data_IF_417409804456
#
_entry.id   IF_417409804456
#
_cell.length_a   1.000
_cell.length_b   1.000
_cell.length_c   1.000
_cell.angle_alpha   90.00
_cell.angle_beta   90.00
_cell.angle_gamma   90.00
#
_symmetry.space_group_name_H-M   'P 1'
#
loop_
_entity.id
_entity.type
_entity.pdbx_description
1 polymer ?
#
# COMPACT_ATOMS: atom_id res chain seq x y z
N UNK A 1 2.06 -7.79 6.22
CA UNK A 1 1.11 -7.45 5.27
C UNK A 1 0.33 -7.88 4.80
N UNK A 2 -0.70 -7.50 3.87
CA UNK A 2 -1.60 -7.99 3.16
C UNK A 2 -2.06 -6.82 2.14
N UNK A 3 -2.73 -7.20 0.95
CA UNK A 3 -3.39 -6.41 0.21
C UNK A 3 -5.23 -6.36 -0.15
N UNK A 4 -5.93 -5.56 0.24
CA UNK A 4 -7.26 -5.43 -0.10
C UNK A 4 -7.37 -4.73 -1.10
N UNK A 5 -7.73 -5.31 -2.81
CA UNK A 5 -8.41 -4.46 -3.91
C UNK A 5 -10.00 -4.11 -3.23
N UNK A 6 -9.75 -2.92 -2.40
CA UNK A 6 -11.44 -2.43 -2.39
C UNK A 6 -12.03 -1.56 -3.54
N UNK A 7 -13.79 -2.32 -3.73
CA UNK A 7 -14.15 -1.32 -5.06
C UNK A 7 -15.16 -0.38 -4.40
N UNK A 8 -14.90 0.54 -5.43
CA UNK A 8 -15.56 2.15 -5.31
C UNK A 8 -15.04 2.61 -3.89
N UNK A 9 -13.84 2.59 -2.91
CA UNK A 9 -13.55 2.89 -1.88
C UNK A 9 -13.23 4.21 -1.85
N UNK A 10 -13.73 5.08 -1.47
CA UNK A 10 -13.41 6.53 -0.80
C UNK A 10 -11.96 6.13 0.11
N UNK A 11 -11.06 7.66 0.12
CA UNK A 11 -9.96 7.10 0.92
C UNK A 11 -10.53 7.43 2.31
N UNK A 12 -9.87 6.57 3.11
CA UNK A 12 -9.92 6.68 4.69
C UNK A 12 -10.06 8.03 5.54
N UNK A 13 -10.90 8.27 6.29
CA UNK A 13 -11.35 9.99 6.07
C UNK A 13 -10.84 10.01 8.11
N UNK A 14 -10.23 11.10 8.55
CA UNK A 14 -9.75 10.97 10.15
C UNK A 14 -10.30 9.94 11.00
N UNK A 15 -9.51 9.60 12.07
CA UNK A 15 -9.92 8.28 12.64
C UNK A 15 -10.88 6.91 12.27
N UNK A 16 -10.75 6.82 10.81
CA UNK A 16 -10.65 5.64 9.99
C UNK A 16 -9.49 4.52 9.88
N UNK A 17 -9.77 3.45 9.46
CA UNK A 17 -8.89 2.20 9.52
C UNK A 17 -9.53 1.28 9.40
N UNK A 18 -8.36 0.29 9.35
CA UNK A 18 -8.82 -1.27 9.47
C UNK A 18 -9.56 -1.57 10.49
N UNK A 19 -10.07 -2.37 10.30
CA UNK A 19 -10.14 -3.66 9.28
C UNK A 19 -10.87 -2.86 8.07
N UNK A 20 -11.13 -3.31 6.64
CA UNK A 20 -11.67 -2.93 6.06
C UNK A 20 -12.95 -4.15 5.72
N UNK A 21 -13.79 -3.62 5.88
CA UNK A 21 -15.23 -4.47 5.60
C UNK A 21 -16.06 -4.60 4.76
N UNK A 22 -15.54 -3.52 3.34
CA UNK A 22 -16.29 -3.26 2.22
C UNK A 22 -16.14 -4.55 1.09
N UNK A 23 -16.74 -4.17 -0.24
CA UNK A 23 -16.63 -4.75 -1.19
C UNK A 23 -15.04 -4.82 -1.87
N UNK A 24 -14.37 -6.20 -2.18
CA UNK A 24 -13.55 -6.43 -2.91
C UNK A 24 -13.70 -7.18 -3.82
N UNK A 25 -12.16 -7.31 -4.70
CA UNK A 25 -12.25 -8.20 -5.84
C UNK A 25 -11.04 -9.09 -4.92
N UNK A 26 -11.91 -10.48 -6.11
CA UNK A 26 -10.76 -11.61 -5.70
C UNK A 26 -9.21 -11.01 -5.24
N UNK A 27 -8.64 -11.92 -4.35
CA UNK A 27 -7.02 -12.03 -3.99
C UNK A 27 -6.23 -12.47 -5.51
N UNK A 28 -5.48 -11.82 -5.70
CA UNK A 28 -4.54 -12.59 -6.93
C UNK A 28 -4.05 -13.77 -6.19
N UNK A 29 -3.86 -14.32 -7.02
CA UNK A 29 -3.37 -15.88 -7.00
C UNK A 29 -2.03 -16.29 -7.38
N UNK A 30 -0.37 -16.78 -7.12
CA UNK A 30 0.46 -17.01 -7.41
C UNK A 30 -0.44 -18.34 -8.43
N UNK A 31 1.11 -18.40 -9.30
CA UNK A 31 1.17 -20.12 -9.68
C UNK A 31 1.30 -20.42 -9.32
N UNK A 32 1.27 -21.86 -10.10
CA UNK A 32 1.99 -23.27 -9.41
C UNK A 32 3.19 -23.40 -9.12
N UNK A 33 4.12 -23.03 -9.29
CA UNK A 33 5.13 -22.51 -8.92
C UNK A 33 5.40 -20.99 -7.23
N UNK A 34 4.35 -20.83 -6.87
CA UNK A 34 4.19 -19.45 -6.06
C UNK A 34 4.63 -17.77 -7.02
N UNK A 35 5.00 -18.03 -7.92
CA UNK A 35 4.77 -16.28 -8.52
C UNK A 35 4.07 -15.84 -9.27
N UNK A 36 4.36 -14.66 -9.03
CA UNK A 36 3.35 -13.73 -10.02
C UNK A 36 3.33 -13.11 -11.01
N UNK A 37 4.51 -13.26 -11.95
CA UNK A 37 5.66 -12.78 -12.96
C UNK A 37 4.64 -12.89 -14.30
N UNK A 38 3.12 -13.85 -14.24
CA UNK A 38 2.30 -13.96 -14.74
C UNK A 38 1.30 -12.77 -15.28
N UNK A 39 1.49 -11.98 -13.76
CA UNK A 39 0.95 -10.58 -13.88
C UNK A 39 1.48 -9.14 -14.48
N UNK A 40 0.84 -8.70 -15.27
CA UNK A 40 1.77 -7.71 -16.48
C UNK A 40 1.05 -6.46 -16.09
N UNK A 41 1.64 -5.08 -16.03
CA UNK A 41 1.72 -3.82 -16.64
C UNK A 41 0.69 -3.50 -17.15
N UNK A 42 -0.53 -2.85 -16.95
CA UNK A 42 -1.96 -2.11 -17.15
C UNK A 42 -2.99 -3.29 -16.82
N UNK A 43 -2.82 -4.28 -16.26
CA UNK A 43 -3.99 -5.25 -15.65
C UNK A 43 -4.12 -4.96 -14.03
N UNK A 44 -4.99 -4.95 -13.36
CA UNK A 44 -5.78 -4.24 -12.48
C UNK A 44 -4.97 -4.77 -11.37
N UNK A 45 -4.61 -6.32 -11.24
CA UNK A 45 -4.00 -7.49 -10.51
C UNK A 45 -2.59 -6.76 -10.41
N UNK A 46 -1.98 -5.91 -11.30
CA UNK A 46 -0.81 -5.65 -11.34
C UNK A 46 -0.37 -4.59 -10.30
N UNK A 47 -1.65 -3.61 -9.82
CA UNK A 47 -1.04 -2.79 -9.09
C UNK A 47 -1.29 -3.63 -7.54
N UNK A 48 -2.22 -4.56 -7.37
CA UNK A 48 -2.18 -5.17 -5.98
C UNK A 48 -0.66 -6.05 -5.86
N UNK A 49 -0.16 -6.39 -7.49
CA UNK A 49 1.39 -7.29 -6.91
C UNK A 49 1.99 -6.49 -6.53
N UNK A 50 2.66 -5.48 -7.28
CA UNK A 50 3.64 -4.45 -7.42
C UNK A 50 3.71 -3.95 -5.86
N UNK A 51 2.33 -3.51 -5.42
CA UNK A 51 2.20 -2.76 -4.28
C UNK A 51 3.01 -3.53 -3.16
N UNK A 52 2.48 -4.81 -3.33
CA UNK A 52 2.91 -5.49 -2.26
C UNK A 52 4.23 -5.65 -2.05
N UNK A 53 4.76 -6.86 -3.33
CA UNK A 53 6.30 -6.64 -3.97
C UNK A 53 7.15 -5.53 -3.48
N UNK A 54 6.85 -4.33 -3.70
CA UNK A 54 7.80 -2.94 -3.27
C UNK A 54 7.76 -2.43 -2.36
N UNK A 55 6.50 -2.62 -1.05
CA UNK A 55 6.12 -2.29 0.28
C UNK A 55 7.30 -3.50 1.25
N UNK A 56 7.39 -4.47 0.24
CA UNK A 56 8.52 -5.62 0.99
C UNK A 56 9.80 -5.40 0.46
N UNK A 57 9.73 -5.20 -0.31
CA UNK A 57 11.05 -4.78 -1.21
C UNK A 57 12.06 -3.15 0.01
N UNK A 58 11.13 -2.20 0.02
CA UNK A 58 11.41 -1.38 0.78
C UNK A 58 11.81 -1.36 1.59
N UNK A 59 10.51 -2.10 2.47
CA UNK A 59 11.13 -2.77 3.71
C UNK A 59 12.86 -3.90 4.45
N UNK A 60 12.68 -4.70 3.30
CA UNK A 60 14.33 -5.53 3.16
C UNK A 60 15.37 -4.28 3.17
N UNK A 61 15.17 -3.67 1.92
CA UNK A 61 16.36 -2.19 2.33
C UNK A 61 16.78 -1.42 3.49
N UNK A 62 15.53 -1.45 3.75
CA UNK A 62 15.93 -0.65 5.43
C UNK A 62 16.28 -1.77 6.40
N UNK A 63 15.80 -2.75 6.88
CA UNK A 63 16.20 -3.64 7.49
C UNK A 63 17.37 -3.77 6.97
N UNK A 64 17.98 -3.94 5.91
CA UNK A 64 19.23 -4.18 6.08
C UNK A 64 19.88 -3.12 6.02
N UNK A 65 19.63 -1.72 6.10
CA UNK A 65 20.47 -0.89 6.47
C UNK A 65 20.72 -0.85 8.13
N UNK A 66 19.38 -1.59 8.77
CA UNK A 66 19.46 -0.89 10.41
C UNK A 66 20.29 -2.49 10.94
N UNK A 67 20.24 -3.58 9.93
CA UNK A 67 21.13 -4.66 10.15
C UNK A 67 19.96 -5.70 11.18
N UNK A 68 18.52 -4.90 11.69
CA UNK A 68 17.28 -5.57 12.28
C UNK A 68 15.95 -5.87 11.59
N UNK A 69 15.29 -6.42 12.12
CA UNK A 69 14.11 -6.86 11.75
C UNK A 69 12.91 -5.01 12.39
N UNK A 70 12.14 -4.60 11.46
CA UNK A 70 11.69 -3.23 12.10
C UNK A 70 10.25 -3.31 12.49
N UNK A 71 9.89 -3.78 13.42
CA UNK A 71 8.15 -3.73 14.15
C UNK A 71 7.15 -3.11 13.96
N UNK A 72 6.05 -3.24 13.35
CA UNK A 72 5.38 -2.53 13.22
C UNK A 72 4.96 -1.31 14.49
N UNK A 73 4.88 -0.02 14.28
CA UNK A 73 4.61 0.63 15.84
C UNK A 73 3.23 0.34 16.27
N UNK A 74 1.96 -0.25 15.30
CA UNK A 74 1.07 -0.31 15.30
C UNK A 74 0.70 -1.83 15.86
N UNK A 75 1.79 -2.20 16.28
CA UNK A 75 1.30 -4.48 16.10
C UNK A 75 0.64 -4.43 17.15
N UNK A 76 0.63 -3.88 18.34
CA UNK A 76 -0.30 -4.25 19.25
C UNK A 76 -1.70 -3.97 18.70
N UNK A 77 -2.40 -3.75 18.21
CA UNK A 77 -3.55 -2.66 17.72
C UNK A 77 -3.84 -3.82 16.11
N UNK A 78 -2.80 -3.54 15.51
CA UNK A 78 -2.90 -4.62 14.18
C UNK A 78 -1.80 -5.09 13.75
N UNK A 79 -1.80 -6.74 13.92
CA UNK A 79 -1.08 -7.46 13.42
C UNK A 79 0.01 -7.49 12.23
N UNK A 80 -1.02 -6.72 11.33
CA UNK A 80 -0.36 -6.68 9.86
C UNK A 80 -0.88 -5.34 9.06
N UNK A 81 0.09 -4.67 8.52
CA UNK A 81 -0.06 -3.71 7.74
C UNK A 81 -0.90 -3.71 7.00
N UNK A 82 -1.99 -3.22 6.06
CA UNK A 82 -3.34 -3.57 5.41
C UNK A 82 -3.07 -2.13 4.51
N UNK A 83 -2.73 -3.14 2.96
CA UNK A 83 -2.10 -2.22 1.88
C UNK A 83 -3.65 -1.98 0.78
N UNK A 84 -3.88 -1.12 0.30
CA UNK A 84 -5.22 -0.12 -0.84
C UNK A 84 -4.03 0.33 -1.93
N UNK A 85 -4.70 -0.13 -2.84
CA UNK A 85 -3.72 0.02 -3.92
C UNK A 85 -4.54 1.45 -4.73
N UNK A 86 -6.03 1.20 -4.78
CA UNK A 86 -6.95 1.98 -5.21
C UNK A 86 -8.22 2.32 -4.87
N UNK A 87 -8.01 4.11 -4.84
CA UNK A 87 -9.16 4.66 -4.26
C UNK A 87 -9.06 5.68 -4.94
N UNK A 88 -10.39 6.34 -4.83
CA UNK A 88 -10.98 7.74 -6.03
C UNK A 88 -10.39 8.55 -5.59
N UNK A 89 -8.98 9.09 -5.26
CA UNK A 89 -8.59 10.44 -4.40
C UNK A 89 -7.28 10.65 -5.41
N UNK A 90 -6.88 11.74 -5.15
CA UNK A 90 -5.71 12.57 -5.82
C UNK A 90 -4.62 12.34 -4.52
N UNK A 91 -4.06 11.44 -3.77
CA UNK A 91 -3.07 11.50 -2.82
C UNK A 91 -2.62 10.16 -2.54
N UNK A 92 -1.92 10.02 -1.75
CA UNK A 92 -1.93 9.09 -1.00
C UNK A 92 -1.90 8.94 0.23
N UNK A 93 -1.97 7.85 1.41
CA UNK A 93 -1.70 8.23 3.03
C UNK A 93 -0.92 6.90 4.05
N UNK A 94 -0.39 7.50 4.53
CA UNK A 94 -0.24 6.54 5.82
C UNK A 94 -0.50 6.60 7.13
N UNK A 95 -1.88 5.69 7.25
CA UNK A 95 -2.43 5.94 8.67
C UNK A 95 -2.28 4.57 9.72
N UNK A 96 -2.64 4.55 10.48
CA UNK A 96 -2.49 3.53 11.56
C UNK A 96 -2.96 2.31 10.85
N UNK A 97 -1.96 1.42 10.71
CA UNK A 97 -2.02 0.11 10.37
C UNK A 97 -2.25 0.04 9.07
N UNK A 98 -2.37 1.00 7.83
CA UNK A 98 -2.79 1.21 6.77
C UNK A 98 -2.07 2.15 5.87
N UNK A 99 -1.58 1.70 4.49
CA UNK A 99 -1.30 2.32 3.61
C UNK A 99 -2.17 2.44 2.26
N UNK A 100 -2.87 3.57 1.33
CA UNK A 100 -3.76 3.83 0.60
C UNK A 100 -3.34 4.77 -0.33
N UNK A 101 -3.61 4.54 -1.23
CA UNK A 101 -3.28 4.84 -2.98
C UNK A 101 -4.22 5.21 -3.77
N UNK A 102 -4.06 6.52 -3.71
CA UNK A 102 -5.47 7.19 -5.43
C UNK A 102 -4.31 7.07 -6.71
N UNK A 103 -4.64 8.23 -7.34
CA UNK A 103 -4.40 8.33 -8.49
C UNK A 103 -4.08 9.49 -8.69
N UNK A 104 -3.24 10.15 -9.84
CA UNK A 104 -2.99 11.89 -10.75
C UNK A 104 -3.99 12.22 -10.72
N UNK A 105 -3.76 13.31 -11.66
CA UNK A 105 -4.88 14.19 -12.36
C UNK A 105 -4.50 14.33 -13.68
N UNK A 106 -5.14 14.19 -14.77
CA UNK A 106 -5.20 14.53 -16.04
C UNK A 106 -4.95 16.15 -15.84
N UNK A 107 -4.94 16.36 -17.26
CA UNK A 107 -4.72 18.07 -17.99
C UNK A 107 -5.58 18.33 -17.49
N UNK A 108 -7.11 17.90 -17.76
CA UNK A 108 -8.53 18.07 -17.82
C UNK A 108 -8.99 18.14 -15.88
N UNK A 109 -7.81 17.77 -15.16
CA UNK A 109 -8.31 17.63 -13.56
C UNK A 109 -9.17 16.64 -13.71
N UNK A 110 -9.22 15.78 -14.47
CA UNK A 110 -10.18 14.88 -14.23
C UNK A 110 -8.93 13.29 -13.29
N UNK A 111 -9.66 12.58 -12.72
CA UNK A 111 -8.39 11.36 -12.56
C UNK A 111 -7.46 10.35 -13.59
N UNK A 112 -6.55 10.18 -13.13
CA UNK A 112 -5.71 9.66 -13.80
C UNK A 112 -6.26 8.26 -13.40
N UNK A 113 -7.08 7.48 -14.11
CA UNK A 113 -6.66 6.03 -13.59
C UNK A 113 -5.61 4.97 -14.45
N UNK A 114 -4.91 5.59 -15.29
CA UNK A 114 -4.20 4.68 -16.11
C UNK A 114 -3.13 4.55 -15.18
N UNK A 115 -2.26 5.75 -14.47
CA UNK A 115 -1.28 5.96 -13.30
C UNK A 115 -1.62 5.81 -12.01
N UNK A 116 -2.16 5.06 -11.61
CA UNK A 116 -1.89 4.67 -9.99
C UNK A 116 -1.17 4.95 -9.58
N UNK A 117 -1.07 5.55 -8.00
CA UNK A 117 0.43 6.14 -7.25
C UNK A 117 0.85 4.52 -6.96
N UNK A 118 0.25 3.64 -6.48
CA UNK A 118 0.28 2.48 -5.80
C UNK A 118 1.10 1.43 -6.83
N UNK A 119 1.33 2.17 -8.03
CA UNK A 119 2.53 1.48 -9.22
C UNK A 119 3.73 2.58 -9.14
N UNK A 120 3.76 3.49 -8.54
CA UNK A 120 5.26 4.14 -8.67
C UNK A 120 6.04 3.81 -7.38
N UNK A 121 7.41 3.66 -7.37
CA UNK A 121 8.33 2.84 -6.19
C UNK A 121 8.21 4.04 -5.20
N UNK A 122 8.86 5.42 -5.83
CA UNK A 122 9.19 6.58 -5.17
C UNK A 122 7.71 6.91 -4.17
N UNK A 123 6.91 6.65 -4.40
CA UNK A 123 5.48 7.06 -4.17
C UNK A 123 5.42 5.68 -2.32
N UNK A 124 5.54 4.14 -2.89
CA UNK A 124 4.95 3.69 -2.19
C UNK A 124 6.31 3.85 -1.23
N UNK A 125 7.50 3.91 -1.49
CA UNK A 125 8.37 4.01 -0.72
C UNK A 125 8.76 5.08 0.33
N UNK A 126 8.29 6.49 0.59
CA UNK A 126 7.78 7.69 0.68
C UNK A 126 6.70 7.35 1.90
N UNK A 127 5.56 6.03 1.40
CA UNK A 127 4.11 5.97 2.68
C UNK A 127 4.96 4.84 3.73
N UNK A 128 5.51 4.29 2.92
CA UNK A 128 6.08 3.01 3.53
C UNK A 128 7.32 3.34 4.87
N UNK A 129 7.79 4.50 4.45
CA UNK A 129 8.85 5.41 4.80
C UNK A 129 8.29 6.41 6.29
N UNK A 130 6.87 6.92 6.02
CA UNK A 130 6.35 7.11 7.34
C UNK A 130 6.04 5.61 8.63
N UNK A 131 6.13 4.66 7.99
CA UNK A 131 5.59 3.51 8.84
C UNK A 131 7.00 3.30 9.73
N UNK A 132 8.29 3.47 9.03
CA UNK A 132 9.19 2.83 9.39
C UNK A 132 9.88 3.99 10.52
N UNK A 133 9.69 5.44 9.85
CA UNK A 133 10.25 6.43 10.67
C UNK A 133 9.32 6.28 12.15
N UNK A 134 8.15 6.00 12.74
CA UNK A 134 7.62 5.67 13.33
C UNK A 134 7.76 4.82 14.17
N UNK A 135 8.41 3.77 13.37
CA UNK A 135 8.53 2.59 14.49
C UNK A 135 10.13 2.75 14.69
N UNK A 136 11.04 3.62 13.96
CA UNK A 136 12.37 4.22 14.41
C UNK A 136 12.72 5.09 15.68
N UNK A 137 12.03 6.16 15.27
CA UNK A 137 12.07 7.61 16.09
C UNK A 137 10.75 7.72 17.21
N UNK A 138 9.92 6.80 16.38
CA UNK A 138 8.43 7.26 17.43
C UNK A 138 7.60 8.13 16.61
N UNK A 139 6.52 9.05 17.49
CA UNK A 139 5.17 9.87 16.94
C UNK A 139 5.93 10.71 17.36
N UNK A 140 5.61 12.19 16.99
CA UNK A 140 5.85 13.57 17.14
C UNK A 140 5.18 13.89 18.59
N UNK A 141 5.07 14.79 19.72
CA UNK A 141 4.60 15.07 20.91
C UNK A 141 3.63 16.15 20.04
#
# INVERSE_FOLDING_TARGET
MYVIDAQNKQHYQKFEGPPYTGPRFPPVQPDEQGHFDHVKPGQREFSSTTMFATVRRVMDIWEDYFNQSIPWYFRLRFPKLLLIPRVNWDNAQSGLGFLEFGYGRKEDDSIDYDNPYCENFDVLAHEAGHMIKNSIIGLPE
#
